data_IF_570927991324
#
_entry.id   IF_570927991324
#
_cell.length_a   1.000
_cell.length_b   1.000
_cell.length_c   1.000
_cell.angle_alpha   90.00
_cell.angle_beta   90.00
_cell.angle_gamma   90.00
#
_symmetry.space_group_name_H-M   'P 1'
#
loop_
_entity.id
_entity.type
_entity.pdbx_description
1 polymer ?
#
# COMPACT_ATOMS: atom_id res chain seq x y z
N UNK A 1 0.66 -16.49 -19.19
CA UNK A 1 -0.38 -16.14 -18.09
C UNK A 1 0.11 -16.41 -16.70
N UNK A 2 0.37 -15.28 -16.07
CA UNK A 2 0.41 -15.18 -14.57
C UNK A 2 -0.70 -16.41 -13.77
N UNK A 3 -0.06 -17.35 -12.56
CA UNK A 3 -0.81 -18.22 -12.38
C UNK A 3 -1.22 -17.11 -10.69
N UNK A 4 -2.54 -17.98 -9.90
CA UNK A 4 -3.11 -17.10 -9.13
C UNK A 4 -1.78 -16.86 -8.00
N UNK A 5 -1.07 -18.07 -7.70
CA UNK A 5 0.18 -18.55 -6.84
C UNK A 5 1.40 -17.09 -7.36
N UNK A 6 1.43 -16.69 -8.17
CA UNK A 6 2.59 -15.80 -8.87
C UNK A 6 2.16 -14.53 -8.40
N UNK A 7 0.91 -13.94 -8.15
CA UNK A 7 0.07 -12.78 -7.85
C UNK A 7 0.43 -12.94 -6.32
N UNK A 8 0.28 -14.06 -5.34
CA UNK A 8 0.22 -14.07 -3.56
C UNK A 8 1.45 -13.79 -3.73
N UNK A 9 2.87 -14.13 -3.84
CA UNK A 9 4.29 -14.10 -4.21
C UNK A 9 5.04 -12.84 -3.95
N UNK A 10 4.12 -12.08 -5.02
CA UNK A 10 4.65 -10.78 -5.38
C UNK A 10 3.52 -9.68 -4.56
N UNK A 11 2.61 -10.35 -3.58
CA UNK A 11 2.26 -8.90 -2.76
C UNK A 11 3.36 -8.18 -1.94
N UNK A 12 2.83 -6.69 -1.87
CA UNK A 12 3.96 -5.92 -0.97
C UNK A 12 4.99 -5.77 -1.33
N UNK A 13 5.56 -6.44 -2.60
CA UNK A 13 7.19 -6.03 -3.15
C UNK A 13 6.72 -4.52 -3.80
N UNK A 14 8.06 -4.73 -4.28
CA UNK A 14 8.02 -2.90 -5.04
C UNK A 14 8.13 -3.73 -6.79
N UNK A 15 7.64 -2.90 -7.46
CA UNK A 15 7.74 -2.86 -9.03
C UNK A 15 8.75 -3.69 -9.30
N UNK A 16 9.96 -3.23 -9.55
CA UNK A 16 11.05 -3.35 -9.90
C UNK A 16 11.50 -4.82 -9.03
N UNK A 17 11.30 -5.29 -7.94
CA UNK A 17 11.45 -6.57 -7.47
C UNK A 17 10.49 -7.84 -7.95
N UNK A 18 9.21 -6.89 -8.27
CA UNK A 18 8.41 -7.88 -9.37
C UNK A 18 8.82 -8.36 -10.74
N UNK A 19 9.55 -7.23 -11.37
CA UNK A 19 10.01 -7.09 -12.81
C UNK A 19 11.01 -8.31 -13.04
N UNK A 20 12.00 -8.27 -11.79
CA UNK A 20 12.84 -9.15 -11.80
C UNK A 20 12.06 -10.65 -11.48
N UNK A 21 11.07 -10.92 -10.98
CA UNK A 21 10.59 -12.03 -11.00
C UNK A 21 9.95 -12.54 -12.28
N UNK A 22 9.07 -11.58 -12.76
CA UNK A 22 8.61 -12.12 -13.90
C UNK A 22 9.61 -12.57 -15.06
N UNK A 23 10.30 -10.83 -15.13
CA UNK A 23 11.65 -11.41 -16.48
C UNK A 23 13.11 -11.19 -16.37
N UNK A 24 13.36 -12.51 -15.52
CA UNK A 24 14.71 -13.04 -15.19
C UNK A 24 15.46 -13.14 -16.22
N UNK A 25 14.86 -12.94 -17.85
CA UNK A 25 16.12 -12.87 -19.04
C UNK A 25 16.07 -11.20 -19.64
N UNK A 26 15.94 -10.69 -18.98
CA UNK A 26 16.22 -9.45 -19.44
C UNK A 26 17.08 -8.74 -18.53
N UNK A 27 17.74 -7.71 -18.87
CA UNK A 27 18.61 -7.04 -18.36
C UNK A 27 18.14 -6.11 -17.20
N UNK A 28 18.90 -5.63 -16.42
CA UNK A 28 18.20 -4.14 -15.24
C UNK A 28 17.30 -3.29 -16.14
N UNK A 29 18.00 -2.41 -17.11
CA UNK A 29 17.79 -1.58 -18.46
C UNK A 29 16.60 -1.72 -18.66
N UNK A 30 16.11 -3.15 -19.41
CA UNK A 30 15.14 -4.02 -20.35
C UNK A 30 14.32 -3.58 -19.15
N UNK A 31 14.12 -4.31 -18.13
CA UNK A 31 13.18 -5.00 -16.80
C UNK A 31 13.04 -3.56 -16.73
N UNK A 32 13.74 -2.23 -16.27
CA UNK A 32 13.24 -0.70 -15.82
C UNK A 32 11.97 -0.79 -16.88
N UNK A 33 12.27 -0.59 -18.24
CA UNK A 33 11.62 -0.09 -19.24
C UNK A 33 10.16 -0.67 -19.21
N UNK A 34 10.02 -1.97 -19.44
CA UNK A 34 8.85 -2.78 -19.56
C UNK A 34 8.25 -2.31 -18.00
N UNK A 35 8.82 -2.10 -17.00
CA UNK A 35 8.09 -1.84 -15.94
C UNK A 35 7.26 -0.54 -15.66
N UNK A 36 8.14 0.46 -16.17
CA UNK A 36 8.19 1.55 -16.50
C UNK A 36 6.63 1.98 -17.50
N UNK A 37 6.79 1.05 -18.65
CA UNK A 37 5.25 0.89 -19.72
C UNK A 37 4.04 0.74 -18.65
N UNK A 38 4.54 -0.85 -18.27
CA UNK A 38 3.27 -1.60 -17.42
C UNK A 38 2.61 -0.42 -15.89
N UNK A 39 3.71 0.48 -15.16
CA UNK A 39 3.32 1.16 -14.40
C UNK A 39 2.09 2.08 -15.01
N UNK A 40 2.61 2.59 -16.07
CA UNK A 40 2.06 3.91 -16.98
C UNK A 40 0.56 3.37 -17.57
N UNK A 41 0.59 2.20 -17.81
CA UNK A 41 -0.79 1.54 -18.27
C UNK A 41 -1.49 1.40 -17.28
N UNK A 42 -1.10 0.62 -16.57
CA UNK A 42 -1.79 0.74 -15.28
C UNK A 42 -2.65 1.37 -14.79
N UNK A 43 -1.66 2.85 -14.18
CA UNK A 43 -2.22 3.96 -13.80
C UNK A 43 -3.69 4.69 -14.55
N UNK A 44 -3.16 4.51 -15.81
CA UNK A 44 -4.45 4.98 -16.88
C UNK A 44 -5.40 3.96 -17.01
N UNK A 45 -5.03 2.98 -17.28
CA UNK A 45 -6.25 1.71 -16.71
C UNK A 45 -7.56 2.30 -15.76
N UNK A 46 -6.77 2.30 -14.84
CA UNK A 46 -6.98 1.97 -13.68
C UNK A 46 -8.29 3.72 -12.73
N UNK A 47 -8.19 4.54 -13.82
CA UNK A 47 -8.46 5.29 -14.02
C UNK A 47 -10.11 5.62 -14.18
N UNK A 48 -10.72 4.74 -15.35
CA UNK A 48 -11.55 4.02 -15.38
C UNK A 48 -12.06 2.65 -15.19
N UNK A 49 -11.35 1.83 -14.81
CA UNK A 49 -11.49 0.99 -14.42
C UNK A 49 -10.94 0.20 -12.88
N UNK A 50 -11.69 0.70 -11.64
CA UNK A 50 -11.36 1.24 -10.47
C UNK A 50 -11.59 -0.34 -9.90
N UNK A 51 -10.95 -0.51 -9.02
CA UNK A 51 -10.42 -1.73 -8.25
C UNK A 51 -12.01 -2.54 -7.81
N UNK A 52 -11.95 -3.28 -7.22
CA UNK A 52 -13.22 -3.37 -6.29
C UNK A 52 -12.93 -3.18 -4.88
N UNK A 53 -13.33 -2.44 -3.70
CA UNK A 53 -13.08 -2.43 -2.46
C UNK A 53 -13.59 -3.48 -1.94
N UNK A 54 -13.05 -3.58 -0.34
CA UNK A 54 -13.67 -4.64 0.70
C UNK A 54 -15.03 -3.53 0.89
N UNK A 55 -15.90 -4.50 0.95
CA UNK A 55 -17.18 -4.37 1.99
C UNK A 55 -16.83 -3.24 3.29
N UNK A 56 -17.93 -1.72 2.65
CA UNK A 56 -17.95 -0.98 3.92
C UNK A 56 -16.60 -0.05 3.59
N UNK A 57 -15.66 -0.04 2.79
CA UNK A 57 -14.13 0.79 2.91
C UNK A 57 -14.48 2.09 3.00
N UNK A 58 -15.94 2.57 2.36
CA UNK A 58 -16.34 3.89 1.70
C UNK A 58 -16.81 4.74 3.51
N UNK A 59 -17.72 4.21 3.89
CA UNK A 59 -18.36 4.17 4.73
C UNK A 59 -17.70 4.19 5.89
N UNK A 60 -16.59 3.47 6.02
CA UNK A 60 -15.46 3.10 7.65
C UNK A 60 -14.60 4.25 7.38
N UNK A 61 -13.82 4.62 6.25
CA UNK A 61 -13.19 5.76 5.95
C UNK A 61 -13.88 7.10 6.19
N UNK A 62 -14.77 7.16 5.71
CA UNK A 62 -15.94 8.64 6.02
C UNK A 62 -15.95 8.54 7.77
N UNK A 63 -16.09 7.60 8.27
CA UNK A 63 -16.67 7.48 9.90
C UNK A 63 -15.27 7.80 10.35
N UNK A 64 -13.72 7.01 9.81
CA UNK A 64 -12.91 7.31 10.69
C UNK A 64 -12.20 8.85 10.51
N UNK A 65 -12.44 9.41 9.70
CA UNK A 65 -11.61 10.48 8.95
C UNK A 65 -12.17 11.59 9.92
N UNK A 66 -13.61 11.10 10.04
CA UNK A 66 -13.87 12.63 11.01
C UNK A 66 -13.17 13.03 12.49
N UNK A 67 -12.18 11.58 12.90
CA UNK A 67 -11.83 11.60 14.46
C UNK A 67 -10.44 11.50 14.32
N UNK A 68 -10.03 10.95 13.13
CA UNK A 68 -8.82 10.65 12.97
C UNK A 68 -8.23 11.33 11.45
N UNK A 69 -6.67 11.17 11.72
CA UNK A 69 -6.04 11.71 10.29
C UNK A 69 -6.18 9.73 9.82
N UNK A 70 -6.29 10.06 8.43
CA UNK A 70 -6.08 9.08 7.57
C UNK A 70 -4.78 8.93 6.67
N UNK A 71 -3.70 8.29 6.68
CA UNK A 71 -2.72 8.04 5.59
C UNK A 71 -2.31 6.77 5.34
N UNK A 72 -2.15 7.07 3.91
CA UNK A 72 -1.29 5.61 3.36
C UNK A 72 -0.10 5.77 2.71
N UNK A 73 0.97 4.88 2.90
CA UNK A 73 1.67 4.28 2.52
C UNK A 73 2.24 2.89 2.15
N UNK A 74 2.29 2.76 0.67
CA UNK A 74 2.84 1.47 0.12
C UNK A 74 4.38 1.57 -0.95
N UNK A 75 4.22 0.30 -0.85
CA UNK A 75 5.28 -0.09 -2.18
C UNK A 75 5.30 -0.12 -3.30
N UNK A 76 3.89 0.67 -3.56
CA UNK A 76 3.35 0.63 -5.53
C UNK A 76 4.17 1.98 -6.16
N UNK A 77 3.92 1.90 -7.34
CA UNK A 77 4.53 3.00 -8.28
C UNK A 77 3.81 4.54 -7.68
N UNK A 78 4.57 5.57 -8.48
CA UNK A 78 4.01 7.28 -8.15
C UNK A 78 3.11 7.33 -9.11
N UNK A 79 1.88 7.88 -8.10
CA UNK A 79 0.89 7.99 -8.72
C UNK A 79 -0.74 6.81 -8.69
N UNK A 80 0.00 5.73 -8.04
CA UNK A 80 -0.96 4.63 -7.76
C UNK A 80 -1.69 5.07 -6.82
N UNK A 81 -1.69 5.39 -5.95
CA UNK A 81 -2.08 6.03 -4.82
C UNK A 81 -3.37 6.90 -5.08
N UNK A 82 -2.91 7.73 -5.98
CA UNK A 82 -3.65 8.59 -6.41
C UNK A 82 -5.33 8.69 -7.38
N UNK A 83 -4.39 6.97 -8.25
CA UNK A 83 -5.47 7.13 -9.04
C UNK A 83 -6.50 5.94 -8.41
N UNK A 84 -5.84 5.30 -7.24
CA UNK A 84 -6.97 4.49 -6.76
C UNK A 84 -7.85 5.20 -6.08
N UNK A 85 -7.38 6.30 -5.04
CA UNK A 85 -8.36 7.36 -4.21
C UNK A 85 -9.07 8.27 -5.03
N UNK A 86 -9.01 8.53 -6.57
CA UNK A 86 -9.49 9.56 -7.41
C UNK A 86 -10.66 8.39 -8.15
N UNK A 87 -10.35 7.44 -8.65
CA UNK A 87 -11.52 6.47 -9.34
C UNK A 87 -12.51 6.04 -7.90
N UNK A 88 -11.62 5.41 -6.95
CA UNK A 88 -12.58 4.59 -5.70
C UNK A 88 -13.51 6.05 -4.88
N UNK A 89 -13.17 6.82 -5.17
CA UNK A 89 -13.98 8.08 -4.34
C UNK A 89 -13.43 8.29 -3.12
N UNK A 90 -12.48 8.14 -3.25
CA UNK A 90 -11.68 7.95 -1.61
C UNK A 90 -10.80 9.22 -1.03
N UNK A 91 -10.77 9.95 -2.07
CA UNK A 91 -9.43 11.32 -1.44
C UNK A 91 -9.87 11.99 -1.05
N UNK A 92 -11.12 12.76 -0.08
CA UNK A 92 -11.44 13.72 0.77
C UNK A 92 -11.27 12.76 2.07
N UNK A 93 -11.06 11.68 2.16
CA UNK A 93 -10.82 10.77 3.24
C UNK A 93 -9.01 10.93 4.12
N UNK A 94 -8.38 11.25 3.13
CA UNK A 94 -7.03 10.86 3.03
C UNK A 94 -6.01 12.03 2.76
N UNK A 95 -4.94 12.66 4.19
CA UNK A 95 -4.39 13.66 4.41
C UNK A 95 -3.55 13.84 3.68
N UNK A 96 -2.31 12.67 3.69
CA UNK A 96 -1.74 12.64 3.00
C UNK A 96 -1.41 10.93 2.66
N UNK A 97 -0.34 11.08 1.60
CA UNK A 97 0.23 9.87 0.92
C UNK A 97 1.87 9.53 0.32
N UNK A 98 2.19 8.47 0.99
CA UNK A 98 3.91 8.22 0.21
C UNK A 98 3.89 6.94 -0.19
N UNK A 99 4.87 6.99 -1.05
CA UNK A 99 4.87 5.56 -1.82
C UNK A 99 6.47 5.18 -2.05
N UNK A 100 7.30 4.15 -2.38
CA UNK A 100 8.07 3.56 -3.02
C UNK A 100 8.44 4.45 -4.26
N UNK A 101 7.36 4.71 -5.49
CA UNK A 101 7.81 5.26 -6.57
C UNK A 101 7.88 6.59 -6.76
N UNK A 102 7.48 7.16 -5.07
CA UNK A 102 8.15 8.79 -5.37
C UNK A 102 9.74 8.97 -4.51
N UNK A 103 9.66 8.18 -3.96
CA UNK A 103 11.17 8.29 -2.70
C UNK A 103 11.93 7.33 -3.19
N UNK A 104 12.21 6.21 -3.67
CA UNK A 104 12.90 5.37 -3.90
C UNK A 104 12.89 4.11 -2.50
N UNK A 105 12.83 4.74 -1.10
CA UNK A 105 13.05 4.65 0.14
C UNK A 105 12.31 3.16 0.52
N UNK A 106 12.58 2.28 1.42
CA UNK A 106 11.71 1.36 1.94
C UNK A 106 10.48 2.00 2.84
N UNK A 107 9.73 1.30 2.60
CA UNK A 107 8.16 1.10 3.43
C UNK A 107 8.65 2.13 4.65
N UNK A 108 9.48 1.56 5.43
CA UNK A 108 9.63 2.20 6.70
C UNK A 108 9.76 3.65 7.02
N UNK A 109 11.39 4.10 6.05
CA UNK A 109 11.38 5.28 5.90
C UNK A 109 10.07 6.57 5.29
N UNK A 110 9.47 5.38 4.39
CA UNK A 110 7.90 6.48 3.77
C UNK A 110 7.08 6.78 4.83
N UNK A 111 6.96 5.82 6.10
CA UNK A 111 6.16 5.64 7.33
C UNK A 111 6.82 6.97 8.13
N UNK A 112 8.66 6.63 9.01
CA UNK A 112 8.60 7.89 8.82
C UNK A 112 8.97 9.46 8.10
N UNK A 113 8.58 9.34 7.25
CA UNK A 113 8.49 10.81 6.45
C UNK A 113 7.19 11.12 6.62
N UNK A 114 6.18 10.28 6.34
CA UNK A 114 4.76 10.77 6.71
C UNK A 114 4.33 11.05 7.94
N UNK A 115 4.88 10.36 9.04
CA UNK A 115 4.53 10.62 10.95
C UNK A 115 5.16 11.62 10.68
N UNK A 116 6.90 12.28 10.53
CA UNK A 116 7.36 13.66 11.00
C UNK A 116 6.67 15.10 10.45
N UNK A 117 6.42 14.86 8.53
CA UNK A 117 5.97 15.81 7.94
C UNK A 117 4.72 16.78 8.21
N UNK A 118 3.63 15.17 9.12
CA UNK A 118 2.43 15.83 9.69
C UNK A 118 2.08 15.49 10.81
N UNK A 119 3.70 15.75 11.91
CA UNK A 119 3.77 15.99 13.14
C UNK A 119 3.02 14.71 13.78
N UNK A 120 2.81 13.94 13.97
CA UNK A 120 1.59 12.37 14.54
C UNK A 120 2.49 12.11 15.83
N UNK A 121 1.70 12.33 17.06
CA UNK A 121 2.44 12.22 18.25
C UNK A 121 1.81 10.58 18.54
N UNK A 122 0.99 10.67 18.35
CA UNK A 122 0.00 8.96 18.24
C UNK A 122 0.07 8.06 17.03
N UNK A 123 0.20 7.63 16.68
CA UNK A 123 -0.56 6.64 15.49
C UNK A 123 0.34 5.21 15.40
N UNK A 124 -0.87 3.88 14.68
CA UNK A 124 -0.53 3.12 14.29
C UNK A 124 -0.42 2.99 12.76
N UNK A 125 0.23 1.60 12.53
CA UNK A 125 0.29 1.36 10.65
C UNK A 125 -0.97 0.01 10.72
N UNK A 126 -1.62 0.01 10.07
CA UNK A 126 -2.69 -1.02 9.76
C UNK A 126 -1.89 -1.39 7.98
N UNK A 127 -1.73 -3.02 8.40
CA UNK A 127 -1.65 -3.94 6.92
C UNK A 127 -1.29 -4.98 7.11
N UNK A 128 -1.20 -6.27 5.84
CA UNK A 128 -1.47 -7.24 6.10
C UNK A 128 -0.63 -8.25 5.70
N UNK A 129 0.64 -7.65 5.48
CA UNK A 129 1.76 -8.46 5.53
C UNK A 129 3.09 -8.50 6.34
N UNK A 130 3.71 -9.40 6.19
CA UNK A 130 5.20 -9.30 7.57
C UNK A 130 6.19 -8.20 7.11
N UNK A 131 6.19 -7.84 5.29
CA UNK A 131 6.53 -6.39 5.25
C UNK A 131 6.27 -5.32 5.95
N UNK A 132 4.80 -5.07 6.03
CA UNK A 132 4.18 -4.60 6.61
C UNK A 132 4.48 -4.06 7.96
N UNK A 133 4.39 -5.23 9.09
CA UNK A 133 5.01 -5.58 10.28
C UNK A 133 6.19 -5.18 10.19
N UNK A 134 7.11 -5.49 9.52
CA UNK A 134 8.54 -5.00 9.39
C UNK A 134 8.79 -3.84 9.23
N UNK A 135 8.36 -2.84 8.60
CA UNK A 135 8.20 -1.47 8.09
C UNK A 135 7.52 -0.83 9.33
N UNK A 136 6.70 -0.98 9.66
CA UNK A 136 5.78 -0.49 11.05
C UNK A 136 6.90 -0.27 12.32
N UNK A 137 7.46 -1.61 12.58
CA UNK A 137 8.30 -1.56 12.98
C UNK A 137 9.92 -0.88 12.92
N UNK A 138 10.38 -0.31 11.63
CA UNK A 138 11.75 0.21 11.32
C UNK A 138 10.94 1.36 11.30
N UNK A 139 9.52 1.87 11.09
CA UNK A 139 9.22 3.08 11.55
C UNK A 139 9.27 3.40 13.34
N UNK A 140 9.24 2.96 14.23
CA UNK A 140 8.94 3.04 15.11
C UNK A 140 7.23 2.62 16.24
N UNK A 141 6.91 2.79 15.02
CA UNK A 141 4.73 2.58 15.26
C UNK A 141 4.78 1.21 15.48
N UNK A 142 3.22 0.73 16.12
CA UNK A 142 2.53 -0.06 16.23
C UNK A 142 1.63 -0.49 14.96
N UNK A 143 2.06 -2.06 15.11
CA UNK A 143 1.31 -2.38 13.75
C UNK A 143 0.29 -3.12 14.33
N UNK A 144 -0.89 -2.99 13.62
CA UNK A 144 -2.27 -3.59 13.64
C UNK A 144 -1.86 -4.34 12.04
N UNK A 145 -2.75 -5.61 12.74
CA UNK A 145 -2.33 -6.73 11.35
C UNK A 145 -3.92 -7.06 10.38
N UNK A 146 -4.54 -6.43 9.50
CA UNK A 146 -5.29 -6.98 8.55
C UNK A 146 -5.84 -8.31 7.92
N UNK A 147 -5.92 -9.26 9.14
CA UNK A 147 -5.75 -10.68 8.86
C UNK A 147 -6.78 -11.35 7.84
N UNK A 148 -8.08 -10.56 6.97
CA UNK A 148 -8.64 -10.17 5.65
C UNK A 148 -7.68 -10.13 4.44
N UNK A 149 -6.02 -9.83 4.72
CA UNK A 149 -5.94 -10.04 3.54
C UNK A 149 -4.78 -10.37 2.94
N UNK A 150 -3.43 -10.37 2.47
CA UNK A 150 -2.95 -11.73 1.57
C UNK A 150 -2.05 -12.28 2.55
N UNK A 151 -1.66 -12.20 3.24
CA UNK A 151 -0.65 -12.19 4.32
C UNK A 151 -0.78 -12.53 5.62
N UNK A 152 0.39 -12.76 6.59
CA UNK A 152 0.48 -13.03 8.13
C UNK A 152 1.26 -12.49 8.12
N UNK A 153 0.56 -11.98 9.99
CA UNK A 153 2.04 -11.22 11.11
C UNK A 153 2.29 -12.06 12.00
N UNK A 154 3.62 -11.73 12.82
CA UNK A 154 4.15 -12.53 13.73
C UNK A 154 3.85 -11.86 15.05
N UNK A 155 3.86 -10.33 15.19
CA UNK A 155 3.72 -9.83 16.87
C UNK A 155 3.09 -8.55 16.76
N UNK A 156 1.50 -8.34 15.68
CA UNK A 156 0.79 -7.51 15.53
C UNK A 156 0.33 -7.07 17.20
N UNK A 157 -0.09 -5.80 17.33
CA UNK A 157 -0.11 -5.17 18.90
C UNK A 157 -1.98 -5.72 18.92
N UNK A 158 -2.17 -6.02 17.79
CA UNK A 158 -3.61 -6.09 17.32
C UNK A 158 -3.96 -6.53 15.93
N UNK A 159 -5.39 -7.65 15.82
CA UNK A 159 -5.37 -8.14 14.65
C UNK A 159 -7.16 -8.05 14.17
N UNK A 160 -7.63 -7.20 13.20
CA UNK A 160 -8.60 -7.11 12.74
C UNK A 160 -8.57 -8.20 11.53
N UNK A 161 -10.28 -8.72 11.84
CA UNK A 161 -10.69 -9.47 10.33
C UNK A 161 -11.73 -8.49 9.23
N UNK A 162 -11.86 -7.37 9.65
CA UNK A 162 -12.49 -6.62 8.84
C UNK A 162 -12.02 -4.92 9.25
N UNK A 163 -12.55 -4.08 8.51
CA UNK A 163 -12.13 -2.75 8.50
C UNK A 163 -13.16 -1.93 9.43
N UNK A 164 -14.39 -2.76 9.61
CA UNK A 164 -15.68 -2.10 10.48
C UNK A 164 -15.14 -2.44 11.81
N UNK A 165 -13.73 -3.56 12.02
CA UNK A 165 -13.43 -3.14 13.89
C UNK A 165 -12.47 -1.98 13.97
N UNK A 166 -12.25 -1.01 13.12
CA UNK A 166 -11.71 0.04 13.23
C UNK A 166 -12.39 0.95 13.92
N UNK A 167 -13.92 1.03 13.88
CA UNK A 167 -14.67 1.86 14.33
C UNK A 167 -15.46 1.76 15.41
#
# INVERSE_FOLDING_TARGET
QMCIRDRYDNMGKTMMDIGKTLFPGLSQEECRKVMEECMTYENHYLLSHPGVLYPETREIMACLSRQYGLYIVSNCQSGYIEVLLESCGLREYVRDIECYGNTGLPKGDNIRMVVQRNHLERCFYVGDTHMDEEAAGAAGIPFVHAAYGFGRAERPVGTIESLSQLT
#
